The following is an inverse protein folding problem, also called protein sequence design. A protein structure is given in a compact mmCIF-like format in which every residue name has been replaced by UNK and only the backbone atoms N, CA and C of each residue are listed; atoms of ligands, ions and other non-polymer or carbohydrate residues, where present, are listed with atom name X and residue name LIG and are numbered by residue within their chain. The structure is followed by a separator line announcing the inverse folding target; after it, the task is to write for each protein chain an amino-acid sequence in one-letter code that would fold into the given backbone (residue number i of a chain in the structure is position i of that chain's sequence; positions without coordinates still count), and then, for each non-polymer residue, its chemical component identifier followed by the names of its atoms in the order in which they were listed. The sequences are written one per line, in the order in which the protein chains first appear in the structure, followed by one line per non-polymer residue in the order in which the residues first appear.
data_IF_624857417623
#
_entry.id   IF_624857417623
#
_cell.length_a   1.000
_cell.length_b   1.000
_cell.length_c   1.000
_cell.angle_alpha   90.00
_cell.angle_beta   90.00
_cell.angle_gamma   90.00
#
_symmetry.space_group_name_H-M   'P 1'
#
loop_
_entity.id
_entity.type
_entity.pdbx_description
1 polymer ?
#
# COMPACT_ATOMS: atom_id res chain seq x y z
N UNK A 1 1.78 9.05 -12.71
CA UNK A 1 1.67 8.31 -11.24
C UNK A 1 1.99 7.32 -10.75
N UNK A 2 1.54 6.31 -9.10
CA UNK A 2 2.34 5.05 -9.30
C UNK A 2 0.71 4.19 -9.88
N UNK A 3 0.06 4.65 -10.12
CA UNK A 3 -1.22 3.73 -10.53
C UNK A 3 -1.19 4.06 -11.83
N UNK A 4 -0.95 2.39 -13.00
CA UNK A 4 -1.26 2.84 -14.22
C UNK A 4 -2.50 1.49 -14.34
N UNK A 5 -3.86 2.34 -14.60
CA UNK A 5 -5.17 2.22 -14.79
C UNK A 5 -5.43 1.01 -16.31
N UNK A 6 -4.66 1.64 -17.50
CA UNK A 6 -4.96 1.13 -18.41
C UNK A 6 -3.90 -0.49 -18.61
N UNK A 7 -2.62 -0.64 -17.76
CA UNK A 7 -1.82 -1.72 -17.89
C UNK A 7 -2.38 -2.28 -16.33
N UNK A 8 -3.31 -2.03 -15.85
CA UNK A 8 -4.04 -3.05 -14.81
C UNK A 8 -2.35 -3.03 -13.84
N UNK A 9 -1.36 -2.11 -13.37
CA UNK A 9 -0.69 -2.73 -12.69
C UNK A 9 -0.21 -1.12 -11.64
N UNK A 10 0.55 -1.40 -10.53
CA UNK A 10 0.84 -0.72 -9.18
C UNK A 10 2.03 -0.28 -9.23
N UNK A 11 2.73 0.85 -9.51
CA UNK A 11 4.31 0.75 -9.11
C UNK A 11 4.75 0.95 -8.09
N UNK A 12 5.56 0.15 -7.39
CA UNK A 12 6.37 0.30 -6.12
C UNK A 12 7.62 0.87 -6.76
N UNK A 13 7.94 2.10 -6.08
CA UNK A 13 8.97 2.50 -5.88
C UNK A 13 9.94 2.43 -5.49
N UNK A 14 11.21 2.20 -5.06
CA UNK A 14 12.51 2.12 -4.60
C UNK A 14 12.34 1.52 -3.59
N UNK A 15 12.02 -0.02 -3.90
CA UNK A 15 11.80 -1.71 -3.03
C UNK A 15 13.18 -1.75 -2.52
N UNK A 16 13.10 -3.25 -1.98
CA UNK A 16 14.23 -3.70 -1.34
C UNK A 16 15.94 -3.69 -2.75
N UNK A 17 16.34 -3.19 -2.19
CA UNK A 17 18.12 -3.29 -3.32
C UNK A 17 17.64 -1.80 -3.71
N UNK A 18 16.87 -0.59 -3.77
CA UNK A 18 16.30 0.17 -4.43
C UNK A 18 16.06 0.05 -5.57
N UNK A 19 14.86 -1.37 -5.69
CA UNK A 19 14.81 -2.00 -6.79
C UNK A 19 12.81 -1.26 -7.07
N UNK A 20 12.69 -0.66 -8.41
CA UNK A 20 11.37 -0.94 -8.80
C UNK A 20 10.51 -1.85 -8.62
N UNK A 21 9.16 -2.24 -8.61
CA UNK A 21 8.94 -3.70 -8.84
C UNK A 21 7.10 -3.17 -9.32
N UNK A 22 6.77 -3.33 -10.46
CA UNK A 22 5.30 -3.12 -10.92
C UNK A 22 4.44 -4.83 -10.46
N UNK A 23 3.39 -4.19 -9.81
CA UNK A 23 2.21 -5.39 -9.02
C UNK A 23 0.78 -5.71 -10.21
N UNK A 24 0.63 -6.33 -10.15
CA UNK A 24 -0.81 -6.59 -10.26
C UNK A 24 -1.73 -5.58 -10.21
N UNK A 25 -2.57 -5.05 -10.68
CA UNK A 25 -3.74 -4.36 -9.96
C UNK A 25 -5.10 -4.75 -10.24
N UNK A 26 -6.05 -5.81 -9.25
CA UNK A 26 -7.19 -6.09 -9.72
C UNK A 26 -8.23 -5.36 -10.11
N UNK A 27 -9.17 -5.20 -11.13
CA UNK A 27 -10.10 -4.59 -11.10
C UNK A 27 -11.13 -4.19 -10.17
N UNK A 28 -10.95 -4.84 -9.02
CA UNK A 28 -11.97 -4.04 -7.62
C UNK A 28 -11.27 -3.31 -6.53
N UNK A 29 -9.87 -3.94 -6.96
CA UNK A 29 -8.82 -3.24 -5.79
C UNK A 29 -8.71 -1.65 -6.85
N UNK A 30 -8.59 -1.44 -7.79
CA UNK A 30 -8.56 -0.29 -8.61
C UNK A 30 -10.16 0.68 -8.74
N UNK A 31 -11.42 0.01 -8.68
CA UNK A 31 -12.54 0.47 -8.21
C UNK A 31 -12.81 1.08 -6.94
N UNK A 32 -12.49 0.38 -6.22
CA UNK A 32 -12.12 0.61 -4.24
C UNK A 32 -11.12 2.12 -4.52
N UNK A 33 -10.05 2.14 -5.14
CA UNK A 33 -9.02 3.46 -4.98
C UNK A 33 -9.82 4.71 -5.18
N UNK A 34 -10.42 4.45 -6.67
CA UNK A 34 -11.13 5.37 -7.46
C UNK A 34 -12.36 5.89 -6.18
N UNK A 35 -13.13 5.47 -5.68
CA UNK A 35 -14.12 5.51 -4.64
C UNK A 35 -13.40 5.96 -3.41
N UNK A 36 -12.04 5.92 -2.70
CA UNK A 36 -11.45 6.64 -2.10
C UNK A 36 -11.09 7.74 -2.53
N UNK A 37 -10.45 7.93 -3.46
CA UNK A 37 -9.67 9.21 -4.26
C UNK A 37 -11.08 10.15 -4.13
N UNK A 38 -12.39 10.11 -4.80
CA UNK A 38 -13.51 10.89 -5.13
C UNK A 38 -13.63 11.60 -3.20
N UNK A 39 -13.21 10.64 -2.29
CA UNK A 39 -13.28 11.30 -0.51
C UNK A 39 -12.60 11.85 -0.23
N UNK A 40 -11.12 12.12 -1.13
CA UNK A 40 -10.38 12.91 -0.29
C UNK A 40 -9.45 14.14 -1.29
N UNK A 41 -9.62 13.60 -2.74
CA UNK A 41 -8.94 14.11 -3.69
C UNK A 41 -7.78 15.25 -4.09
N UNK A 42 -7.00 14.11 -2.85
CA UNK A 42 -5.37 14.43 -2.67
C UNK A 42 -5.13 14.68 -3.80
N UNK A 43 -3.76 15.91 -4.79
CA UNK A 43 -3.09 15.19 -5.15
C UNK A 43 -2.06 14.72 -5.73
N UNK A 44 -1.29 13.90 -4.69
CA UNK A 44 -0.49 13.85 -4.58
C UNK A 44 -0.20 11.88 -4.05
N UNK A 45 -1.17 11.93 -2.86
CA UNK A 45 -1.47 10.86 -2.17
C UNK A 45 -2.30 9.62 -2.35
N UNK A 46 -2.20 8.40 -2.59
CA UNK A 46 -3.45 7.67 -2.92
C UNK A 46 -4.12 7.32 -1.13
N UNK A 47 -3.33 7.52 -0.01
CA UNK A 47 -3.76 7.40 1.07
C UNK A 47 -2.86 8.55 2.25
N UNK A 48 -3.97 9.28 1.61
CA UNK A 48 -3.58 10.90 2.84
C UNK A 48 -3.88 10.59 4.05
N UNK A 49 -3.19 11.32 5.03
CA UNK A 49 -3.55 11.78 6.52
C UNK A 49 -5.28 12.12 6.38
N UNK A 50 -5.59 10.52 7.40
CA UNK A 50 -7.04 10.90 7.17
C UNK A 50 -7.77 11.45 8.68
N UNK A 51 -6.76 12.18 8.94
CA UNK A 51 -7.40 13.31 10.19
C UNK A 51 -7.73 14.66 10.31
N UNK A 52 -8.75 14.89 10.81
CA UNK A 52 -9.77 16.10 10.61
C UNK A 52 -10.59 15.92 9.64
N UNK A 53 -11.01 17.70 9.44
CA UNK A 53 -11.94 17.77 8.11
C UNK A 53 -11.58 17.65 6.65
N UNK A 54 -12.68 17.18 5.83
CA UNK A 54 -12.22 16.87 4.48
C UNK A 54 -10.99 17.79 3.97
N UNK A 55 -11.23 19.09 3.99
CA UNK A 55 -10.00 20.14 3.69
C UNK A 55 -8.80 19.66 4.21
N UNK A 56 -8.89 19.38 5.28
CA UNK A 56 -7.75 18.94 6.24
C UNK A 56 -6.86 17.70 5.21
N UNK A 57 -8.05 16.59 5.20
CA UNK A 57 -7.28 15.34 4.26
C UNK A 57 -7.14 15.56 3.01
N UNK A 58 -7.64 16.69 2.13
CA UNK A 58 -7.27 17.21 0.75
C UNK A 58 -6.06 17.82 0.85
N UNK A 59 -5.91 18.60 1.81
CA UNK A 59 -4.51 19.35 1.53
C UNK A 59 -3.00 18.54 2.35
N UNK A 60 -3.50 17.63 3.01
CA UNK A 60 -2.38 16.47 3.90
C UNK A 60 -1.23 16.41 2.83
N UNK A 61 0.01 16.52 3.52
CA UNK A 61 1.17 16.87 3.06
C UNK A 61 1.77 15.05 3.18
N UNK A 62 1.22 14.35 4.44
CA UNK A 62 1.61 12.83 5.02
C UNK A 62 0.58 12.37 4.78
N UNK A 63 1.37 10.84 4.43
CA UNK A 63 0.68 9.53 4.20
C UNK A 63 0.12 9.23 5.40
N UNK A 64 -0.99 8.48 5.33
CA UNK A 64 -1.77 7.48 6.46
C UNK A 64 -0.73 7.11 7.32
N UNK A 65 -0.97 7.18 8.23
CA UNK A 65 0.14 6.44 9.78
C UNK A 65 -0.36 4.71 9.16
N UNK A 66 1.28 4.40 9.73
CA UNK A 66 1.87 2.85 9.14
C UNK A 66 0.64 1.86 10.36
N UNK A 67 0.23 2.50 11.64
CA UNK A 67 -0.32 1.67 12.54
C UNK A 67 -1.96 1.72 12.09
N UNK A 68 -2.51 2.48 11.75
CA UNK A 68 -3.98 2.91 11.23
C UNK A 68 -4.41 1.67 10.12
N UNK A 69 -3.34 1.50 9.07
CA UNK A 69 -3.78 0.36 7.93
C UNK A 69 -3.29 -1.53 9.05
N UNK A 70 -2.82 -0.96 10.07
CA UNK A 70 -2.68 -2.56 11.02
C UNK A 70 -3.83 -2.47 11.96
N UNK A 71 -4.39 -1.55 12.48
CA UNK A 71 -5.43 -1.90 13.07
C UNK A 71 -6.53 -2.06 12.80
N UNK A 72 -6.88 -1.21 11.19
CA UNK A 72 -7.94 -1.36 10.72
C UNK A 72 -8.07 -2.79 10.02
N UNK A 73 -7.37 -3.36 9.88
CA UNK A 73 -6.83 -4.78 9.28
C UNK A 73 -7.55 -5.97 10.56
N UNK A 74 -6.91 -5.65 11.69
CA UNK A 74 -6.71 -6.15 13.01
C UNK A 74 -8.75 -6.36 13.47
N UNK A 75 -9.71 -4.97 13.29
CA UNK A 75 -10.85 -4.57 13.69
C UNK A 75 -11.38 -6.03 12.89
N UNK A 76 -10.95 -5.77 11.54
CA UNK A 76 -11.99 -6.44 10.46
C UNK A 76 -11.84 -8.29 10.50
N UNK A 77 -10.69 -8.84 10.61
CA UNK A 77 -10.28 -9.87 11.04
C UNK A 77 -11.47 -10.12 12.41
N UNK A 78 -11.31 -9.32 13.53
CA UNK A 78 -12.22 -9.61 14.53
C UNK A 78 -13.54 -10.16 14.27
N UNK A 79 -14.05 -8.53 13.58
CA UNK A 79 -15.88 -8.73 13.38
C UNK A 79 -15.90 -10.06 12.16
N UNK A 80 -15.23 -10.11 11.57
CA UNK A 80 -15.32 -11.27 10.79
C UNK A 80 -15.22 -12.34 11.01
N UNK A 81 -14.89 -12.64 12.35
CA UNK A 81 -15.02 -14.12 13.45
C UNK A 81 -13.81 -14.60 12.45
N UNK A 82 -13.02 -14.05 12.01
CA UNK A 82 -11.95 -15.06 11.69
C UNK A 82 -10.73 -15.26 12.43
N UNK A 83 -10.45 -16.81 13.17
CA UNK A 83 -9.62 -17.28 14.20
C UNK A 83 -8.19 -17.46 13.67
N UNK A 84 -7.95 -17.74 12.21
CA UNK A 84 -7.00 -18.17 11.66
C UNK A 84 -5.63 -17.25 12.11
N UNK A 85 -5.09 -18.00 13.24
CA UNK A 85 -3.86 -16.96 13.58
C UNK A 85 -2.55 -17.07 12.55
N UNK A 86 -2.16 -16.58 11.68
CA UNK A 86 -0.46 -16.70 10.53
C UNK A 86 0.35 -16.81 11.84
N UNK A 87 0.98 -18.15 11.73
CA UNK A 87 1.50 -18.46 12.97
C UNK A 87 3.19 -17.22 12.28
N UNK A 88 3.94 -16.81 13.25
CA UNK A 88 5.31 -16.12 12.84
C UNK A 88 6.23 -17.26 12.37
N UNK A 89 6.23 -18.00 11.12
CA UNK A 89 7.14 -18.59 10.69
C UNK A 89 8.00 -17.86 9.75
N UNK A 90 9.39 -17.48 10.72
CA UNK A 90 10.59 -17.40 9.67
C UNK A 90 10.77 -17.29 8.75
N UNK A 91 10.32 -17.54 7.83
CA UNK A 91 10.87 -17.42 5.91
C UNK A 91 11.65 -16.71 5.73
N UNK A 92 12.94 -17.37 5.63
CA UNK A 92 13.87 -16.10 4.54
C UNK A 92 13.70 -16.82 3.33
N UNK A 93 13.72 -16.24 2.09
CA UNK A 93 14.21 -16.63 0.83
C UNK A 93 15.44 -16.21 0.78
N UNK A 94 15.99 -17.61 0.29
CA UNK A 94 17.82 -17.41 0.08
C UNK A 94 18.01 -16.97 -1.18
N UNK A 95 18.18 -15.38 -1.17
CA UNK A 95 18.46 -14.51 -2.67
C UNK A 95 20.04 -15.19 -3.15
N UNK A 96 20.34 -15.52 -4.19
CA UNK A 96 21.61 -15.58 -4.57
C UNK A 96 22.50 -13.90 -3.84
N UNK A 97 23.82 -14.56 -3.43
CA UNK A 97 24.39 -13.43 -3.17
C UNK A 97 24.92 -13.23 -4.75
N UNK A 98 24.27 -11.40 -4.70
CA UNK A 98 24.35 -10.84 -5.76
C UNK A 98 26.47 -10.09 -5.84
N UNK A 99 27.13 -11.32 -6.39
CA UNK A 99 28.39 -10.42 -6.17
C UNK A 99 28.67 -9.04 -7.06
N UNK A 100 28.64 -8.06 -6.40
CA UNK A 100 29.45 -6.65 -7.31
C UNK A 100 30.29 -6.78 -7.75
N UNK A 101 30.42 -6.96 -9.65
CA UNK A 101 31.36 -6.42 -9.98
C UNK A 101 31.67 -5.35 -9.82
N UNK A 102 33.01 -4.94 -9.61
CA UNK A 102 33.61 -3.46 -9.31
C UNK A 102 34.00 -3.15 -10.61
N UNK A 103 33.69 -2.25 -11.12
CA UNK A 103 34.38 -1.70 -12.16
C UNK A 103 34.63 -0.15 -11.39
#
# INVERSE_FOLDING_TARGET
GDIDANRKRVHIRRGKGHKDRLVPLPDIALLGLRELWTRHKNPKLLFPKASGSFETIQKATTHMDRGGAQKAMKTVVDECGIKKKSLCIPCATVSQHICLNAA
#
